data_IF_442241793309
#
_entry.id   IF_442241793309
#
_cell.length_a   1.000
_cell.length_b   1.000
_cell.length_c   1.000
_cell.angle_alpha   90.00
_cell.angle_beta   90.00
_cell.angle_gamma   90.00
#
_symmetry.space_group_name_H-M   'P 1'
#
loop_
_entity.id
_entity.type
_entity.pdbx_description
1 polymer ?
#
# COMPACT_ATOMS: atom_id res chain seq x y z
N UNK A 1 34.01 -4.42 -5.87
CA UNK A 1 33.66 -2.86 -4.96
C UNK A 1 33.77 -2.02 -6.25
N UNK A 2 32.25 -1.64 -6.42
CA UNK A 2 32.74 -0.38 -7.68
C UNK A 2 32.03 0.83 -7.16
N UNK A 3 33.63 1.86 -7.21
CA UNK A 3 33.47 3.22 -6.52
C UNK A 3 34.01 3.99 -8.02
N UNK A 4 33.46 4.90 -8.41
CA UNK A 4 33.87 6.08 -9.18
C UNK A 4 33.98 7.13 -8.79
N UNK A 5 34.92 7.99 -9.51
CA UNK A 5 35.46 9.40 -9.24
C UNK A 5 34.98 10.24 -10.01
N UNK A 6 34.18 9.75 -11.24
CA UNK A 6 33.64 10.43 -12.40
C UNK A 6 32.39 10.14 -12.53
N UNK A 7 31.16 10.81 -12.15
CA UNK A 7 29.68 11.12 -12.49
C UNK A 7 29.44 10.44 -13.57
N UNK A 8 29.85 10.35 -15.21
CA UNK A 8 29.22 9.98 -16.10
C UNK A 8 30.01 8.35 -15.83
N UNK A 9 31.06 8.31 -15.80
CA UNK A 9 31.38 6.44 -15.75
C UNK A 9 30.31 5.92 -14.56
N UNK A 10 30.03 6.14 -13.38
CA UNK A 10 29.10 5.77 -12.42
C UNK A 10 27.62 5.84 -13.22
N UNK A 11 27.07 6.53 -13.93
CA UNK A 11 25.88 6.42 -14.71
C UNK A 11 26.14 5.26 -15.68
N UNK A 12 27.05 5.23 -16.42
CA UNK A 12 27.04 4.30 -17.53
C UNK A 12 27.54 2.84 -16.60
N UNK A 13 27.72 2.50 -15.85
CA UNK A 13 27.62 1.65 -14.87
C UNK A 13 26.48 0.91 -14.44
N UNK A 14 25.76 1.85 -14.07
CA UNK A 14 24.49 1.97 -13.52
C UNK A 14 23.36 1.40 -14.75
N UNK A 15 23.76 1.22 -15.76
CA UNK A 15 23.06 1.06 -16.75
C UNK A 15 23.54 -0.53 -17.23
N UNK A 16 24.67 -0.93 -17.08
CA UNK A 16 24.98 -2.14 -17.29
C UNK A 16 24.74 -3.16 -16.23
N UNK A 17 24.40 -2.85 -15.12
CA UNK A 17 24.31 -3.22 -13.61
C UNK A 17 22.62 -3.10 -13.14
N UNK A 18 21.90 -4.40 -13.97
CA UNK A 18 19.87 -4.18 -13.47
C UNK A 18 19.86 -4.21 -11.86
N UNK A 19 19.64 -3.13 -11.28
CA UNK A 19 18.67 -3.38 -10.10
C UNK A 19 19.86 -2.66 -9.38
N UNK A 20 20.97 -1.97 -9.62
CA UNK A 20 22.37 -1.00 -8.96
C UNK A 20 21.45 0.00 -8.48
N UNK A 21 22.13 0.80 -7.63
CA UNK A 21 21.82 2.30 -6.98
C UNK A 21 23.14 2.78 -6.57
N UNK A 22 23.69 3.79 -7.26
CA UNK A 22 24.66 4.75 -6.71
C UNK A 22 24.15 5.94 -5.70
N UNK A 23 25.14 5.89 -4.51
CA UNK A 23 24.79 6.73 -3.81
C UNK A 23 26.39 7.59 -3.85
N UNK A 24 26.02 9.39 -3.55
CA UNK A 24 27.39 10.10 -3.78
C UNK A 24 27.73 10.14 -2.34
N UNK A 25 29.28 10.25 -2.26
CA UNK A 25 29.62 10.53 -0.56
C UNK A 25 30.65 11.54 -1.01
N UNK A 26 31.12 12.08 -0.12
CA UNK A 26 32.21 13.18 0.40
C UNK A 26 33.76 12.90 0.25
N UNK A 27 34.02 11.34 0.72
CA UNK A 27 35.21 11.00 0.63
C UNK A 27 35.31 9.82 -0.10
N UNK A 28 36.67 9.36 -0.79
CA UNK A 28 36.65 8.06 -0.88
C UNK A 28 36.18 6.69 0.26
N UNK A 29 36.92 6.58 1.22
CA UNK A 29 36.81 5.95 2.62
C UNK A 29 35.46 5.16 2.23
N UNK A 30 34.49 6.33 2.08
CA UNK A 30 33.51 5.59 3.02
C UNK A 30 32.26 5.06 2.04
N UNK A 31 32.51 5.48 0.50
CA UNK A 31 32.43 5.02 -0.73
C UNK A 31 32.81 3.62 -0.84
N UNK A 32 33.98 3.44 -0.29
CA UNK A 32 34.43 1.99 -0.55
C UNK A 32 33.94 1.19 0.29
N UNK A 33 33.54 2.09 1.95
CA UNK A 33 33.12 0.90 3.01
C UNK A 33 31.95 0.74 2.73
N UNK A 34 31.03 1.04 2.40
CA UNK A 34 29.41 1.04 1.74
C UNK A 34 29.54 -0.09 0.42
N UNK A 35 30.50 0.14 -0.36
CA UNK A 35 30.08 -0.80 -1.70
C UNK A 35 30.95 -1.87 -1.33
N UNK A 36 31.63 -2.18 0.13
CA UNK A 36 32.13 -3.56 0.89
C UNK A 36 31.10 -4.02 1.69
N UNK A 37 29.98 -3.38 2.07
CA UNK A 37 29.14 -3.28 2.70
C UNK A 37 29.48 -3.65 4.40
N UNK A 38 30.38 -3.05 4.60
CA UNK A 38 30.54 -2.50 5.95
C UNK A 38 29.96 -1.45 6.63
N UNK A 39 29.21 -1.70 7.64
CA UNK A 39 28.13 -0.79 7.65
C UNK A 39 28.33 -0.55 9.21
N UNK A 40 28.66 0.25 9.72
CA UNK A 40 29.12 0.95 11.35
C UNK A 40 28.25 2.25 11.29
N UNK A 41 26.54 1.70 10.97
CA UNK A 41 25.72 2.20 11.54
C UNK A 41 25.57 3.37 13.02
N UNK A 42 26.47 4.46 12.66
CA UNK A 42 25.99 5.73 13.61
C UNK A 42 24.45 6.16 12.80
N UNK A 43 22.87 6.27 13.98
CA UNK A 43 21.85 7.04 13.56
C UNK A 43 22.41 7.94 13.44
N UNK A 44 21.85 8.71 12.51
CA UNK A 44 21.21 10.18 12.03
C UNK A 44 21.06 10.77 13.09
N UNK A 45 20.99 11.69 13.65
CA UNK A 45 20.30 12.54 14.66
C UNK A 45 19.04 13.51 14.28
N UNK A 46 17.69 12.47 13.67
CA UNK A 46 16.78 13.28 13.48
C UNK A 46 16.08 11.85 13.16
N UNK A 47 15.43 11.16 14.13
CA UNK A 47 14.00 10.97 14.68
C UNK A 47 13.37 10.38 15.65
N UNK A 48 12.82 10.43 16.63
CA UNK A 48 12.41 9.53 17.48
C UNK A 48 12.35 8.27 17.36
N UNK A 49 12.54 7.14 17.76
CA UNK A 49 12.70 5.53 18.45
C UNK A 49 10.96 5.16 17.91
N UNK A 50 10.98 3.74 17.14
CA UNK A 50 10.34 2.82 17.78
C UNK A 50 11.06 1.31 17.87
N UNK A 51 11.59 0.62 18.28
CA UNK A 51 11.82 -1.06 18.69
C UNK A 51 12.37 -2.15 17.69
N UNK A 52 13.16 -2.55 18.01
CA UNK A 52 14.07 -3.79 17.66
C UNK A 52 13.40 -4.96 17.62
N UNK A 53 13.67 -5.85 16.77
CA UNK A 53 13.22 -7.60 17.00
C UNK A 53 14.88 -7.90 16.29
N UNK A 54 14.88 -9.20 16.64
CA UNK A 54 16.26 -9.59 16.66
C UNK A 54 16.68 -10.76 15.53
N UNK A 55 17.68 -10.53 15.18
CA UNK A 55 18.97 -10.97 13.98
C UNK A 55 18.88 -12.50 14.26
N UNK A 56 19.12 -13.41 13.20
CA UNK A 56 19.58 -14.44 13.56
C UNK A 56 21.15 -14.30 12.33
N UNK A 57 21.94 -14.91 13.20
CA UNK A 57 23.04 -15.06 12.42
C UNK A 57 23.36 -15.84 11.28
N UNK A 58 24.04 -16.02 10.32
CA UNK A 58 24.62 -16.46 9.49
C UNK A 58 26.02 -17.17 9.39
N UNK A 59 26.04 -18.14 9.61
CA UNK A 59 27.74 -18.95 9.53
C UNK A 59 27.78 -19.38 8.30
N UNK A 60 28.81 -19.43 7.87
CA UNK A 60 29.41 -19.51 6.89
C UNK A 60 30.52 -20.71 6.30
N UNK A 61 30.29 -21.62 5.12
CA UNK A 61 30.96 -22.67 4.45
C UNK A 61 30.33 -23.64 3.81
N UNK A 62 30.59 -23.87 2.37
CA UNK A 62 31.97 -23.53 1.53
C UNK A 62 31.78 -24.60 0.30
N UNK A 63 32.03 -23.65 -0.92
CA UNK A 63 32.20 -24.77 -2.32
C UNK A 63 31.31 -25.74 -2.92
N UNK A 64 31.34 -25.32 -4.34
CA UNK A 64 31.13 -25.65 -5.82
C UNK A 64 29.95 -26.29 -6.06
N UNK A 65 29.28 -25.91 -6.84
CA UNK A 65 28.46 -26.84 -7.92
C UNK A 65 27.20 -25.80 -8.59
N UNK A 66 26.77 -25.59 -10.40
CA UNK A 66 26.55 -25.75 -10.73
C UNK A 66 24.83 -24.00 -10.43
N UNK A 67 25.45 -22.78 -11.22
CA UNK A 67 24.51 -21.70 -11.12
C UNK A 67 23.37 -21.94 -12.03
N UNK A 68 21.85 -22.46 -11.04
CA UNK A 68 20.45 -22.00 -11.52
C UNK A 68 20.33 -20.64 -10.50
N UNK A 69 19.59 -19.48 -11.35
CA UNK A 69 19.46 -18.45 -10.32
C UNK A 69 17.76 -18.74 -10.16
N UNK A 70 17.25 -19.00 -9.25
CA UNK A 70 16.42 -19.10 -8.33
C UNK A 70 16.62 -18.96 -7.00
N UNK A 71 16.58 -17.98 -6.56
CA UNK A 71 16.34 -17.41 -5.29
C UNK A 71 16.08 -16.07 -4.70
N UNK A 72 15.11 -15.40 -5.38
CA UNK A 72 14.48 -14.13 -5.06
C UNK A 72 14.17 -14.41 -3.73
N UNK A 73 14.64 -13.31 -2.45
CA UNK A 73 14.64 -13.72 -1.36
C UNK A 73 13.05 -13.45 -1.18
N UNK A 74 12.10 -15.01 -0.71
CA UNK A 74 11.00 -15.14 -0.26
C UNK A 74 10.45 -13.81 1.58
N UNK A 75 10.12 -12.80 0.60
CA UNK A 75 9.14 -12.78 1.45
C UNK A 75 7.66 -13.51 1.09
N UNK A 76 7.30 -13.61 2.17
CA UNK A 76 6.69 -14.95 2.64
C UNK A 76 5.40 -14.25 2.15
N UNK A 77 4.73 -13.71 1.43
CA UNK A 77 3.53 -12.96 0.74
C UNK A 77 3.38 -14.28 -0.47
N UNK A 78 2.81 -15.36 -0.53
CA UNK A 78 2.48 -15.81 -1.83
C UNK A 78 1.27 -14.96 -2.08
N UNK A 79 1.97 -13.67 -2.52
CA UNK A 79 0.83 -12.68 -3.24
C UNK A 79 0.01 -13.08 -4.01
N UNK A 80 -1.69 -13.28 -3.83
CA UNK A 80 -2.31 -12.55 -5.28
C UNK A 80 -1.66 -12.34 -6.39
N UNK A 81 -1.83 -12.92 -7.58
CA UNK A 81 -1.61 -12.81 -8.93
C UNK A 81 -1.48 -11.09 -9.11
N UNK A 82 -1.99 -10.57 -8.71
CA UNK A 82 -2.77 -9.20 -9.00
C UNK A 82 -1.53 -8.03 -8.64
N UNK A 83 -1.31 -7.23 -9.80
CA UNK A 83 -0.40 -6.09 -9.83
C UNK A 83 -1.41 -4.97 -9.30
N UNK A 84 -0.51 -4.42 -9.06
CA UNK A 84 -0.96 -2.82 -8.34
C UNK A 84 -1.35 -2.14 -9.56
N UNK A 85 -2.79 -1.39 -9.29
CA UNK A 85 -2.85 -0.30 -10.59
C UNK A 85 -1.75 0.81 -10.18
N UNK A 86 -1.52 1.58 -11.79
CA UNK A 86 -1.16 2.96 -11.95
C UNK A 86 -1.75 3.88 -11.28
N UNK A 87 -0.74 5.02 -10.59
CA UNK A 87 -1.24 6.46 -10.33
C UNK A 87 -2.18 6.73 -11.31
N UNK A 88 -1.72 6.61 -12.59
CA UNK A 88 -3.00 7.21 -13.73
C UNK A 88 -4.39 6.40 -14.18
N UNK A 89 -4.72 4.82 -13.71
CA UNK A 89 -5.67 4.64 -13.38
C UNK A 89 -6.42 4.74 -12.18
N UNK A 90 -5.72 4.55 -11.34
CA UNK A 90 -6.53 5.08 -10.01
C UNK A 90 -7.03 6.33 -10.16
N UNK A 91 -6.34 7.45 -10.54
CA UNK A 91 -7.40 8.73 -10.88
C UNK A 91 -7.79 8.98 -12.11
N UNK A 92 -7.50 8.44 -13.38
CA UNK A 92 -8.27 8.79 -14.33
C UNK A 92 -9.25 7.75 -14.53
N UNK A 93 -9.44 6.54 -14.11
CA UNK A 93 -10.89 5.51 -14.35
C UNK A 93 -11.58 5.66 -12.82
N UNK A 94 -10.89 4.81 -11.73
CA UNK A 94 -11.49 4.43 -10.51
C UNK A 94 -12.22 5.70 -9.80
N UNK A 95 -11.14 6.48 -9.75
CA UNK A 95 -11.67 8.06 -9.09
C UNK A 95 -12.77 8.84 -9.92
N UNK A 96 -12.31 9.04 -11.23
CA UNK A 96 -13.76 9.42 -11.63
C UNK A 96 -14.92 8.55 -11.83
N UNK A 97 -14.84 7.74 -11.94
CA UNK A 97 -16.28 6.78 -12.23
C UNK A 97 -16.90 6.80 -10.68
N UNK A 98 -16.00 7.07 -9.57
CA UNK A 98 -16.91 7.04 -7.84
C UNK A 98 -17.40 8.74 -8.06
N UNK A 99 -16.21 9.43 -8.50
CA UNK A 99 -16.96 11.17 -8.61
C UNK A 99 -17.95 11.45 -9.29
N UNK A 100 -18.74 10.51 -10.38
CA UNK A 100 -19.92 10.64 -11.56
C UNK A 100 -20.66 9.38 -10.60
N UNK A 101 -20.70 8.52 -9.97
CA UNK A 101 -21.75 7.48 -9.35
C UNK A 101 -21.53 6.66 -10.47
N UNK A 102 -20.55 6.29 -11.53
CA UNK A 102 -20.66 5.22 -12.56
C UNK A 102 -20.19 3.78 -11.70
N UNK A 103 -21.40 3.19 -10.99
CA UNK A 103 -21.62 2.30 -10.40
C UNK A 103 -20.95 0.93 -11.57
N UNK A 104 -21.77 0.57 -12.81
CA UNK A 104 -20.76 -0.25 -13.42
C UNK A 104 -19.70 -0.26 -13.96
N UNK A 105 -18.48 0.79 -14.18
CA UNK A 105 -17.40 0.73 -14.14
C UNK A 105 -16.75 0.87 -12.98
N UNK A 106 -17.31 1.48 -11.97
CA UNK A 106 -16.75 1.07 -10.61
C UNK A 106 -16.29 -0.44 -10.29
N UNK A 107 -17.71 -1.28 -10.21
CA UNK A 107 -17.72 -2.78 -10.17
C UNK A 107 -16.71 -3.46 -11.45
N UNK A 108 -16.83 -3.08 -12.33
CA UNK A 108 -15.64 -3.53 -13.44
C UNK A 108 -14.18 -3.19 -13.11
N UNK A 109 -14.05 -2.24 -12.62
CA UNK A 109 -12.51 -2.24 -12.16
C UNK A 109 -12.16 -2.92 -11.17
N UNK A 110 -12.83 -2.97 -10.05
CA UNK A 110 -12.62 -3.35 -8.52
C UNK A 110 -12.53 -5.10 -8.36
N UNK A 111 -13.55 -5.68 -9.47
CA UNK A 111 -13.81 -7.17 -9.70
C UNK A 111 -12.28 -7.58 -11.06
N UNK A 112 -12.04 -6.81 -11.37
CA UNK A 112 -10.99 -7.34 -12.57
C UNK A 112 -9.57 -6.67 -11.87
N UNK A 113 -9.43 -6.39 -10.84
CA UNK A 113 -8.33 -6.19 -9.91
C UNK A 113 -8.79 -5.77 -8.33
N UNK A 114 -8.87 -6.60 -7.52
CA UNK A 114 -9.10 -6.09 -6.19
C UNK A 114 -8.18 -5.19 -5.41
N UNK A 115 -6.94 -5.25 -6.60
CA UNK A 115 -5.81 -3.59 -5.98
C UNK A 115 -6.32 -2.47 -6.15
N UNK A 116 -7.15 -2.40 -6.66
CA UNK A 116 -8.30 -0.61 -6.84
C UNK A 116 -8.62 -0.42 -5.59
N UNK A 117 -8.96 -1.48 -4.81
CA UNK A 117 -9.43 -1.34 -3.10
C UNK A 117 -8.48 -1.31 -1.96
N UNK A 118 -7.46 -3.09 -2.71
CA UNK A 118 -6.58 -2.98 -1.46
C UNK A 118 -5.47 -2.83 -1.91
N UNK A 119 -4.86 -2.16 -1.23
CA UNK A 119 -3.10 -1.79 -1.57
C UNK A 119 -2.45 -2.48 -1.00
N UNK A 120 -1.00 -2.14 -0.64
CA UNK A 120 0.28 -2.71 -0.46
C UNK A 120 0.00 -3.00 1.27
N UNK A 121 -0.13 -3.92 2.08
CA UNK A 121 -0.34 -3.98 3.38
C UNK A 121 -1.16 -3.82 4.18
N UNK A 122 -2.29 -4.40 3.05
CA UNK A 122 -4.10 -4.11 3.19
C UNK A 122 -4.43 -2.61 3.88
N UNK A 123 -3.93 -1.82 3.10
CA UNK A 123 -4.38 -0.20 3.18
C UNK A 123 -5.08 -0.25 2.32
N UNK A 124 -6.26 0.53 2.03
CA UNK A 124 -7.01 1.20 1.20
C UNK A 124 -6.28 1.77 0.24
N UNK A 125 -6.77 1.66 -0.80
CA UNK A 125 -5.87 2.35 -2.08
C UNK A 125 -6.33 3.65 -1.98
N UNK A 126 -5.29 4.55 -2.14
CA UNK A 126 -5.07 6.20 -2.32
C UNK A 126 -5.85 6.30 -3.73
N UNK A 127 -6.66 7.22 -3.50
CA UNK A 127 -6.94 7.87 -5.33
C UNK A 127 -6.84 9.33 -5.26
N UNK A 128 -6.51 9.74 -4.36
CA UNK A 128 -5.59 11.43 -4.48
C UNK A 128 -4.78 11.29 -3.32
N UNK A 129 -3.35 11.31 -3.78
CA UNK A 129 -2.22 11.72 -3.10
C UNK A 129 -2.15 12.44 -2.06
N UNK A 130 -2.07 14.18 -2.74
CA UNK A 130 -1.80 14.82 -1.75
C UNK A 130 -2.80 14.89 -0.28
N UNK A 131 -4.07 15.16 -0.16
CA UNK A 131 -4.80 15.20 1.12
C UNK A 131 -4.95 13.16 1.39
N UNK A 132 -4.57 12.04 0.58
CA UNK A 132 -4.66 10.85 0.91
C UNK A 132 -5.96 10.48 1.12
N UNK A 133 -6.68 10.86 0.53
CA UNK A 133 -8.26 10.46 0.00
C UNK A 133 -8.30 8.68 -0.35
N UNK A 134 -8.67 7.88 0.42
CA UNK A 134 -9.37 6.72 -0.67
C UNK A 134 -10.72 6.89 -1.09
N UNK A 135 -11.32 5.48 -1.71
CA UNK A 135 -12.94 5.47 -2.53
C UNK A 135 -13.94 6.08 -1.32
N UNK A 136 -13.76 5.94 -0.12
CA UNK A 136 -14.96 6.15 0.34
C UNK A 136 -14.91 7.82 0.62
N UNK A 137 -13.83 8.34 1.03
CA UNK A 137 -13.71 9.94 1.08
C UNK A 137 -13.97 10.61 -0.11
N UNK A 138 -13.60 10.33 -1.21
CA UNK A 138 -14.38 10.69 -2.30
C UNK A 138 -15.76 10.33 -2.86
N UNK A 139 -16.20 9.56 -2.57
CA UNK A 139 -17.37 9.31 -2.72
C UNK A 139 -18.72 10.07 -1.82
N UNK A 140 -18.03 9.85 -0.35
CA UNK A 140 -18.64 10.97 0.90
C UNK A 140 -18.59 12.55 0.29
N UNK A 141 -17.69 13.07 -0.36
CA UNK A 141 -17.46 14.35 -1.22
C UNK A 141 -18.52 14.55 -2.01
N UNK A 142 -18.35 13.80 -3.13
CA UNK A 142 -19.28 14.09 -4.32
C UNK A 142 -20.82 13.39 -4.38
N UNK A 143 -21.64 13.19 -3.41
CA UNK A 143 -22.43 12.72 -2.84
C UNK A 143 -22.96 11.36 -3.44
N UNK A 144 -22.14 10.25 -3.57
CA UNK A 144 -22.62 9.07 -4.26
C UNK A 144 -22.62 7.90 -3.08
N UNK A 145 -23.92 8.05 -2.82
CA UNK A 145 -24.46 6.66 -1.96
C UNK A 145 -24.42 5.35 -2.71
N UNK A 146 -24.63 5.31 -3.95
CA UNK A 146 -25.09 3.95 -4.20
C UNK A 146 -23.06 3.59 -4.38
N UNK A 147 -22.18 3.98 -4.62
CA UNK A 147 -20.71 3.71 -4.55
C UNK A 147 -20.13 3.35 -3.17
N UNK A 148 -20.95 4.11 -1.72
CA UNK A 148 -20.79 4.07 -0.77
C UNK A 148 -21.12 2.76 -0.12
N UNK A 149 -22.47 2.01 -0.56
CA UNK A 149 -23.20 0.59 -0.71
C UNK A 149 -22.29 -0.48 -1.34
N UNK A 150 -21.84 0.30 -2.42
CA UNK A 150 -21.26 -1.61 -3.12
C UNK A 150 -19.75 -1.70 -2.84
N UNK A 151 -19.24 -0.70 -2.66
CA UNK A 151 -17.68 -0.47 -1.55
C UNK A 151 -17.86 -1.09 -0.50
N UNK A 152 -18.40 -1.06 0.84
CA UNK A 152 -18.72 -1.85 1.67
C UNK A 152 -19.38 -3.01 1.46
N UNK A 153 -20.36 -3.33 0.45
CA UNK A 153 -20.81 -4.72 0.26
C UNK A 153 -20.00 -5.84 -0.75
N UNK A 154 -18.76 -5.14 -1.90
CA UNK A 154 -17.67 -5.97 -1.87
C UNK A 154 -16.58 -5.83 -0.86
N UNK A 155 -16.08 -4.94 -0.03
CA UNK A 155 -15.15 -5.50 1.23
C UNK A 155 -15.75 -6.58 1.83
N UNK A 156 -16.90 -6.45 2.44
CA UNK A 156 -17.85 -7.53 3.26
C UNK A 156 -17.88 -8.90 2.68
N UNK A 157 -18.06 -9.06 1.01
CA UNK A 157 -18.32 -10.22 0.38
C UNK A 157 -16.62 -11.25 0.46
N UNK A 158 -17.02 -12.30 1.33
CA UNK A 158 -15.58 -13.05 1.18
C UNK A 158 -15.23 -13.72 -0.06
N UNK A 159 -15.92 -13.76 -1.35
CA UNK A 159 -15.08 -14.29 -2.38
C UNK A 159 -14.03 -12.97 -2.87
N UNK A 160 -14.66 -11.87 -2.75
CA UNK A 160 -14.17 -10.79 -3.37
C UNK A 160 -12.62 -10.82 -2.63
N UNK A 161 -12.90 -11.45 -1.23
CA UNK A 161 -11.72 -11.20 0.01
C UNK A 161 -10.46 -12.11 -0.68
N UNK A 162 -11.45 -13.18 -1.01
CA UNK A 162 -10.02 -14.69 -1.08
C UNK A 162 -9.51 -14.28 -2.46
N UNK A 163 -9.88 -13.10 -3.47
CA UNK A 163 -9.07 -12.87 -4.65
C UNK A 163 -7.78 -12.02 -4.29
N UNK A 164 -7.84 -11.91 -3.22
CA UNK A 164 -6.52 -11.46 -2.32
C UNK A 164 -5.98 -11.87 -1.27
N UNK A 165 -6.92 -13.00 -0.78
CA UNK A 165 -6.01 -14.21 0.45
C UNK A 165 -6.75 -15.33 0.58
N UNK A 166 -6.32 -15.84 -1.03
CA UNK A 166 -6.56 -17.14 -1.03
C UNK A 166 -6.34 -18.67 -0.16
N UNK A 167 -4.89 -18.51 0.68
CA UNK A 167 -4.76 -19.09 1.92
C UNK A 167 -5.45 -18.79 3.24
N UNK A 168 -6.22 -17.61 3.45
CA UNK A 168 -6.74 -17.38 4.36
C UNK A 168 -7.81 -18.24 5.09
N UNK A 169 -8.03 -18.80 6.14
CA UNK A 169 -9.18 -19.52 6.63
C UNK A 169 -10.18 -18.36 7.18
N UNK A 170 -11.09 -19.21 7.72
CA UNK A 170 -12.39 -18.18 7.27
C UNK A 170 -12.36 -17.45 8.84
N UNK A 171 -11.59 -17.70 9.78
CA UNK A 171 -11.27 -16.11 10.80
C UNK A 171 -10.79 -15.72 10.34
N UNK A 172 -9.80 -15.91 9.68
CA UNK A 172 -8.52 -14.72 9.45
C UNK A 172 -9.23 -14.05 8.51
N UNK A 173 -10.11 -14.85 7.39
CA UNK A 173 -10.45 -13.88 6.55
C UNK A 173 -11.73 -12.65 7.02
N UNK A 174 -12.46 -13.06 7.87
CA UNK A 174 -13.39 -12.30 9.00
C UNK A 174 -12.21 -11.24 9.45
N UNK A 175 -11.51 -11.48 9.95
CA UNK A 175 -10.89 -10.33 11.13
C UNK A 175 -10.03 -9.46 10.07
N UNK A 176 -9.66 -9.84 8.33
CA UNK A 176 -9.26 -8.97 8.18
C UNK A 176 -10.26 -8.33 7.31
N UNK A 177 -11.30 -8.56 6.89
CA UNK A 177 -12.77 -7.95 6.28
C UNK A 177 -12.72 -6.88 7.33
N UNK A 178 -12.63 -7.31 8.78
CA UNK A 178 -13.74 -6.11 9.64
C UNK A 178 -12.62 -5.05 9.70
N UNK A 179 -11.29 -5.57 9.37
CA UNK A 179 -9.90 -4.69 9.92
C UNK A 179 -9.94 -3.58 8.66
N UNK A 180 -10.36 -4.22 7.29
CA UNK A 180 -10.05 -3.24 6.09
C UNK A 180 -11.31 -2.20 5.92
N UNK A 181 -12.76 -2.76 6.36
CA UNK A 181 -13.52 -2.27 6.31
C UNK A 181 -13.72 -1.01 7.47
N UNK A 182 -13.29 -1.30 8.84
CA UNK A 182 -12.73 -0.32 9.59
C UNK A 182 -11.71 1.03 9.25
N UNK A 183 -10.72 0.27 8.22
CA UNK A 183 -10.21 1.53 7.51
C UNK A 183 -10.32 2.45 6.98
N UNK A 184 -11.73 1.85 6.10
CA UNK A 184 -12.30 2.52 4.89
C UNK A 184 -13.11 3.25 5.23
N UNK A 185 -14.32 3.51 6.53
CA UNK A 185 -14.72 4.30 7.26
C UNK A 185 -14.20 4.80 8.07
N UNK A 186 -13.36 5.00 8.54
CA UNK A 186 -12.66 5.59 10.02
C UNK A 186 -11.16 6.29 9.32
N UNK A 187 -10.47 5.72 8.70
CA UNK A 187 -9.31 6.72 8.35
C UNK A 187 -9.38 8.01 8.26
N UNK A 188 -8.83 9.12 8.75
CA UNK A 188 -9.21 10.37 8.44
C UNK A 188 -7.80 10.81 7.82
N UNK A 189 -8.66 11.86 6.79
CA UNK A 189 -7.63 12.43 5.89
C UNK A 189 -6.35 12.98 6.26
N UNK A 190 -5.18 13.64 5.66
CA UNK A 190 -3.92 13.57 6.06
C UNK A 190 -4.48 15.30 6.07
N UNK A 191 -4.64 15.81 5.89
CA UNK A 191 -4.97 17.50 5.71
C UNK A 191 -5.54 18.04 7.42
N UNK A 192 -6.60 17.15 7.37
CA UNK A 192 -7.75 18.24 9.01
C UNK A 192 -8.07 17.28 9.27
N UNK A 193 -7.80 16.10 9.15
CA UNK A 193 -7.99 14.98 10.30
C UNK A 193 -9.66 14.30 10.06
N UNK A 194 -10.23 14.58 8.55
CA UNK A 194 -11.74 14.13 8.94
C UNK A 194 -12.02 13.04 8.08
N UNK A 195 -12.57 12.20 8.78
CA UNK A 195 -13.36 10.38 8.24
C UNK A 195 -14.25 10.82 7.19
N UNK A 196 -14.57 9.80 6.67
CA UNK A 196 -15.22 10.13 5.55
C UNK A 196 -16.63 10.43 5.64
N UNK A 197 -16.99 9.74 6.94
CA UNK A 197 -18.50 10.47 7.66
C UNK A 197 -18.15 11.92 7.87
N UNK A 198 -17.35 12.61 8.63
CA UNK A 198 -17.40 13.95 8.47
C UNK A 198 -17.30 14.62 6.85
N UNK A 199 -16.48 13.79 6.06
CA UNK A 199 -17.29 14.39 4.55
C UNK A 199 -18.14 14.39 4.54
N UNK A 200 -18.88 13.61 4.76
CA UNK A 200 -20.60 13.45 4.02
C UNK A 200 -21.52 14.84 4.76
N UNK A 201 -20.86 14.64 6.29
CA UNK A 201 -21.67 15.93 6.91
C UNK A 201 -21.17 16.98 6.62
N UNK A 202 -19.42 17.45 6.39
CA UNK A 202 -19.55 18.58 5.78
C UNK A 202 -20.06 19.46 4.48
N UNK A 203 -20.46 18.33 3.72
CA UNK A 203 -20.58 18.71 2.32
C UNK A 203 -21.85 18.14 2.23
N UNK A 204 -22.68 17.96 3.23
CA UNK A 204 -24.33 18.17 3.57
C UNK A 204 -24.94 16.91 2.56
N UNK A 205 -24.13 16.15 2.49
CA UNK A 205 -24.80 14.99 1.72
C UNK A 205 -25.71 13.90 2.70
N UNK A 206 -27.02 14.07 2.83
CA UNK A 206 -27.75 13.05 3.94
C UNK A 206 -27.68 11.58 3.42
N UNK A 207 -27.95 11.19 2.08
CA UNK A 207 -27.80 10.14 1.83
C UNK A 207 -26.46 9.07 2.23
N UNK A 208 -25.57 9.87 1.46
CA UNK A 208 -24.64 9.14 2.12
C UNK A 208 -24.33 8.94 3.57
N UNK A 209 -24.54 10.18 4.19
CA UNK A 209 -24.24 10.09 6.05
C UNK A 209 -25.31 8.55 6.12
N UNK A 210 -26.79 9.08 5.66
CA UNK A 210 -27.27 7.23 6.58
C UNK A 210 -26.99 6.39 6.21
N UNK A 211 -26.09 6.13 4.77
CA UNK A 211 -25.54 4.78 4.63
C UNK A 211 -24.16 4.58 5.41
N UNK A 212 -23.30 5.56 5.83
CA UNK A 212 -22.48 5.32 6.79
C UNK A 212 -22.72 5.18 8.31
N UNK A 213 -23.65 5.84 8.68
CA UNK A 213 -24.49 5.73 9.81
C UNK A 213 -25.20 4.39 10.36
N UNK A 214 -25.59 4.14 9.30
CA UNK A 214 -26.28 2.68 9.49
C UNK A 214 -25.54 1.45 9.72
N UNK A 215 -23.78 1.57 9.34
CA UNK A 215 -22.78 0.89 9.27
C UNK A 215 -22.54 0.31 10.96
N UNK A 216 -22.63 -1.41 11.07
CA UNK A 216 -22.27 -1.11 12.56
C UNK A 216 -21.14 -1.13 13.14
N UNK A 217 -19.73 -0.85 12.02
CA UNK A 217 -18.49 -0.69 12.28
C UNK A 217 -18.18 1.28 12.08
N UNK A 218 -19.14 1.76 12.06
CA UNK A 218 -18.83 2.98 12.21
C UNK A 218 -18.13 3.62 13.56
N UNK A 219 -19.22 3.24 14.66
CA UNK A 219 -18.85 3.61 15.73
C UNK A 219 -17.68 2.37 16.24
N UNK A 220 -16.45 3.26 16.56
CA UNK A 220 -15.30 2.46 17.16
C UNK A 220 -15.47 2.17 18.56
N UNK A 221 -15.77 0.35 18.66
CA UNK A 221 -15.66 0.08 20.58
C UNK A 221 -14.31 0.70 20.76
N UNK A 222 -13.90 1.09 21.66
CA UNK A 222 -13.18 1.30 22.48
C UNK A 222 -12.34 -0.37 22.91
N UNK A 223 -10.93 -0.46 22.45
CA UNK A 223 -10.51 -1.53 22.58
C UNK A 223 -9.74 -1.72 24.25
#
# INVERSE_FOLDING_TARGET
VHVYEDKKESLQAVKMIKGSRFKAFSNREDAEKFAKGVCDYFPSPNKSAISLSPVKVCSVFGRDGLCSPELEMVSKERANSYKSPRTQDLTAKLRKAVEKGDESTFLELIWSNPRYLIGSGDNPTIVQEGCRYNVMHVAAKENQPGICRLLLDTLENPEFMRLMYPDDDTVMLEKRISYIVDLYLNTPDKTVFDTPLHFACKFGNPEVVSVLASHPAIVKKPK
#
